data_IF_165782676172
#
_entry.id   IF_165782676172
#
_cell.length_a   1.000
_cell.length_b   1.000
_cell.length_c   1.000
_cell.angle_alpha   90.00
_cell.angle_beta   90.00
_cell.angle_gamma   90.00
#
_symmetry.space_group_name_H-M   'P 1'
#
loop_
_entity.id
_entity.type
_entity.pdbx_description
1 polymer ?
#
# COMPACT_ATOMS: atom_id res chain seq x y z
N UNK A 1 0.41 0.81 -6.92
CA UNK A 1 -0.50 0.80 -6.08
C UNK A 1 -0.34 0.62 -4.97
N UNK A 2 -0.82 1.13 -4.18
CA UNK A 2 -0.88 1.32 -2.85
C UNK A 2 -2.50 0.87 -2.24
N UNK A 3 -1.02 -0.31 -1.29
CA UNK A 3 -2.24 -0.96 -0.29
C UNK A 3 -2.75 -0.90 0.70
N UNK A 4 -3.86 -0.44 0.89
CA UNK A 4 -4.60 -0.18 2.14
C UNK A 4 -4.78 -1.53 2.99
N UNK A 5 -4.13 -1.87 4.24
CA UNK A 5 -4.68 -2.58 5.16
C UNK A 5 -5.51 -2.56 5.74
N UNK A 6 -6.75 -2.65 5.71
CA UNK A 6 -7.17 -2.74 7.00
C UNK A 6 -7.42 -4.12 7.86
N UNK A 7 -6.92 -4.25 8.85
CA UNK A 7 -6.11 -5.33 9.79
C UNK A 7 -7.69 -6.02 10.52
N UNK A 8 -8.35 -6.84 9.90
CA UNK A 8 -8.92 -8.28 10.84
C UNK A 8 -9.63 -9.32 10.09
N UNK A 9 -9.22 -9.48 8.86
CA UNK A 9 -9.04 -11.05 8.04
C UNK A 9 -8.20 -11.48 7.41
N UNK A 10 -7.93 -13.22 7.71
CA UNK A 10 -7.05 -13.44 6.63
C UNK A 10 -5.75 -13.12 6.80
N UNK A 11 -4.61 -13.39 7.66
CA UNK A 11 -3.43 -13.15 7.68
C UNK A 11 -2.71 -14.00 6.17
N UNK A 12 -3.49 -15.37 5.48
CA UNK A 12 -2.72 -16.13 4.90
C UNK A 12 -2.74 -15.10 3.34
N UNK A 13 -3.68 -14.93 2.93
CA UNK A 13 -3.86 -13.74 1.65
C UNK A 13 -3.16 -12.82 1.65
N UNK A 14 -2.79 -11.93 2.56
CA UNK A 14 -2.09 -10.80 2.61
C UNK A 14 -0.69 -11.01 2.16
N UNK A 15 -0.08 -11.88 2.20
CA UNK A 15 1.36 -12.41 1.82
C UNK A 15 1.56 -11.94 0.23
N UNK A 16 0.58 -12.63 -0.17
CA UNK A 16 0.46 -12.50 -1.96
C UNK A 16 0.57 -11.39 -2.89
N UNK A 17 0.22 -10.18 -1.84
CA UNK A 17 0.03 -9.01 -2.33
C UNK A 17 0.84 -8.03 -1.79
N UNK A 18 2.20 -8.91 -1.22
CA UNK A 18 3.15 -7.24 -0.51
C UNK A 18 4.21 -7.81 -1.58
N UNK A 19 4.25 -6.68 -1.83
CA UNK A 19 5.41 -6.66 -3.16
C UNK A 19 6.55 -5.46 -2.87
N UNK A 20 7.87 -5.22 -3.42
CA UNK A 20 9.11 -4.36 -3.12
C UNK A 20 8.16 -2.85 -4.35
N UNK A 21 7.07 -2.88 -4.78
CA UNK A 21 6.70 -2.39 -5.85
C UNK A 21 5.90 -1.28 -5.22
N UNK A 22 5.62 -1.45 -3.59
CA UNK A 22 4.60 -0.63 -3.06
C UNK A 22 5.37 0.02 -2.21
N UNK A 23 4.59 1.14 -1.73
CA UNK A 23 4.40 2.27 -0.64
C UNK A 23 2.99 1.27 0.88
N UNK A 24 3.28 0.80 2.24
CA UNK A 24 2.84 0.46 2.63
C UNK A 24 2.13 1.57 3.85
N UNK A 25 0.79 1.81 3.84
CA UNK A 25 0.44 2.47 4.93
C UNK A 25 -0.67 1.55 6.05
N UNK A 26 0.39 1.49 7.02
CA UNK A 26 0.20 0.75 8.88
C UNK A 26 -0.95 1.82 9.12
N UNK A 27 -2.43 1.47 9.27
CA UNK A 27 -3.08 2.21 10.38
C UNK A 27 -3.06 1.74 11.36
N UNK A 28 -3.22 2.40 13.02
CA UNK A 28 -3.50 2.35 13.91
C UNK A 28 -4.12 2.86 14.58
N UNK A 29 -4.93 2.73 15.84
CA UNK A 29 -5.72 3.24 16.45
C UNK A 29 -4.98 3.91 17.64
N UNK A 30 -4.61 5.66 17.81
CA UNK A 30 -3.69 5.99 18.73
C UNK A 30 -5.02 5.91 20.16
N UNK A 31 -5.88 5.72 19.96
CA UNK A 31 -6.84 5.44 21.37
C UNK A 31 -6.70 4.62 22.11
N UNK A 32 -5.92 3.11 21.40
CA UNK A 32 -5.47 2.14 22.08
C UNK A 32 -4.07 2.14 22.87
N UNK A 33 -3.72 3.33 22.70
CA UNK A 33 -2.11 3.75 23.03
C UNK A 33 -1.08 3.07 22.18
N UNK A 34 -0.15 2.68 23.15
CA UNK A 34 0.87 2.02 22.77
C UNK A 34 0.64 0.38 22.16
N UNK A 35 -0.50 -0.01 22.63
CA UNK A 35 -1.08 -1.71 22.69
C UNK A 35 -1.43 -1.58 20.79
N UNK A 36 -2.03 -0.39 20.94
CA UNK A 36 -2.88 -0.23 19.37
C UNK A 36 -1.06 -0.63 18.45
N UNK A 37 0.04 0.10 18.73
CA UNK A 37 0.93 -0.02 17.57
C UNK A 37 1.65 -1.22 17.95
N UNK A 38 1.74 -1.91 19.00
CA UNK A 38 2.47 -3.05 18.96
C UNK A 38 1.93 -4.05 18.36
N UNK A 39 0.66 -3.79 18.06
CA UNK A 39 -0.58 -5.02 17.02
C UNK A 39 0.28 -4.54 15.31
N UNK A 40 0.94 -3.68 15.46
CA UNK A 40 1.38 -3.40 13.82
C UNK A 40 2.82 -4.13 13.58
N UNK A 41 3.47 -4.67 14.79
CA UNK A 41 4.79 -5.49 14.74
C UNK A 41 4.81 -6.53 13.75
N UNK A 42 4.03 -7.63 13.65
CA UNK A 42 3.61 -8.59 13.09
C UNK A 42 3.41 -8.28 12.05
N UNK A 43 2.89 -7.38 11.16
CA UNK A 43 2.63 -6.85 10.32
C UNK A 43 3.97 -6.30 9.77
N UNK A 44 4.30 -5.03 9.87
CA UNK A 44 6.04 -4.49 9.38
C UNK A 44 6.75 -5.75 9.64
N UNK A 45 6.83 -6.46 10.24
CA UNK A 45 7.63 -8.12 10.28
C UNK A 45 7.28 -8.88 8.88
N UNK A 46 5.95 -9.29 8.24
CA UNK A 46 5.52 -9.65 7.40
C UNK A 46 5.71 -8.53 5.82
N UNK A 47 5.86 -7.27 6.17
CA UNK A 47 6.20 -6.67 5.05
C UNK A 47 7.63 -6.61 4.86
N UNK A 48 8.51 -6.86 5.82
CA UNK A 48 10.08 -6.99 5.89
C UNK A 48 10.15 -8.49 5.24
N UNK A 49 9.23 -9.31 5.36
CA UNK A 49 9.47 -10.44 5.17
C UNK A 49 9.38 -10.97 3.35
N UNK A 50 8.38 -10.14 2.75
CA UNK A 50 7.45 -10.34 1.70
C UNK A 50 7.87 -9.31 0.90
N UNK A 51 7.93 -8.39 1.42
CA UNK A 51 8.70 -6.75 0.57
C UNK A 51 9.95 -5.99 0.89
N UNK A 52 11.12 -6.37 1.64
CA UNK A 52 12.31 -5.96 1.80
C UNK A 52 12.72 -4.82 1.28
N UNK A 53 12.48 -3.43 2.46
CA UNK A 53 12.97 -2.09 2.09
C UNK A 53 11.93 -1.71 1.70
N UNK A 54 10.78 -2.25 1.03
CA UNK A 54 9.67 -1.18 0.86
C UNK A 54 9.43 -0.15 2.14
N UNK A 55 9.00 0.98 1.46
CA UNK A 55 9.15 2.28 2.44
C UNK A 55 7.06 1.94 3.46
N UNK A 56 7.64 2.15 4.48
CA UNK A 56 5.86 2.05 5.20
C UNK A 56 6.01 3.33 5.93
N UNK A 57 4.70 3.85 6.04
CA UNK A 57 3.69 5.08 6.57
C UNK A 57 3.09 4.62 7.43
N UNK A 58 3.75 5.31 8.98
CA UNK A 58 2.57 4.53 10.11
C UNK A 58 1.25 5.57 10.02
N UNK A 59 0.22 5.52 10.34
CA UNK A 59 -0.73 6.29 10.67
C UNK A 59 -1.49 6.21 12.12
N UNK A 60 -1.55 7.13 12.79
CA UNK A 60 -2.17 6.98 13.81
C UNK A 60 -3.87 7.79 13.68
N UNK A 61 -4.46 7.15 13.93
CA UNK A 61 -6.01 7.18 13.49
C UNK A 61 -6.57 7.62 14.92
N UNK A 62 -8.39 8.24 14.70
CA UNK A 62 -8.60 8.46 15.50
C UNK A 62 -8.53 10.04 16.38
N UNK A 63 -7.62 10.80 16.07
CA UNK A 63 -6.95 11.96 16.79
C UNK A 63 -8.00 12.69 17.52
N UNK A 64 -8.90 12.80 16.57
CA UNK A 64 -10.78 13.29 17.07
C UNK A 64 -10.83 13.61 18.56
N UNK A 65 -10.49 11.86 18.64
CA UNK A 65 -11.14 11.18 19.97
C UNK A 65 -10.41 11.44 21.13
N UNK A 66 -9.41 11.64 20.85
CA UNK A 66 -8.28 11.75 22.15
C UNK A 66 -7.13 12.64 21.76
N UNK A 67 -7.89 13.90 22.09
CA UNK A 67 -6.45 15.38 21.68
C UNK A 67 -5.80 15.28 22.53
N UNK A 68 -5.28 15.33 23.33
CA UNK A 68 -4.76 15.27 24.90
C UNK A 68 -3.62 14.59 24.68
N UNK A 69 -3.99 13.06 23.67
CA UNK A 69 -2.93 12.39 23.66
C UNK A 69 -2.53 12.54 22.11
N UNK A 70 -3.07 12.86 21.46
CA UNK A 70 -2.95 13.34 19.86
C UNK A 70 -1.94 14.63 19.59
N UNK A 71 -0.65 14.12 20.56
CA UNK A 71 0.18 15.07 20.65
C UNK A 71 1.28 14.18 20.05
N UNK A 72 2.00 14.76 19.40
CA UNK A 72 3.22 14.56 18.39
C UNK A 72 4.68 13.85 19.75
N UNK A 73 4.77 14.50 20.18
CA UNK A 73 5.93 13.96 21.13
C UNK A 73 4.91 12.64 21.84
N UNK A 74 4.02 12.53 22.24
CA UNK A 74 3.71 11.47 22.76
C UNK A 74 3.65 10.31 21.79
N UNK A 75 2.97 10.39 20.80
CA UNK A 75 3.30 9.16 19.63
C UNK A 75 4.49 8.92 19.45
N UNK A 76 5.84 9.49 19.23
CA UNK A 76 7.11 9.92 19.22
C UNK A 76 7.92 8.49 20.40
N UNK A 77 7.39 9.19 21.39
CA UNK A 77 7.43 7.80 22.39
C UNK A 77 7.20 6.82 22.07
N UNK A 78 5.69 6.62 21.90
CA UNK A 78 5.22 4.86 22.25
C UNK A 78 6.20 4.57 20.60
N UNK A 79 6.51 5.53 19.78
CA UNK A 79 6.65 4.46 18.61
C UNK A 79 8.42 4.36 18.84
N UNK A 80 9.13 5.08 20.12
CA UNK A 80 10.64 5.12 20.45
C UNK A 80 10.77 3.32 21.36
N UNK A 81 9.85 3.31 22.32
CA UNK A 81 9.09 2.19 22.60
C UNK A 81 9.50 0.92 21.92
N UNK A 82 7.95 0.96 21.19
CA UNK A 82 7.56 -0.39 20.61
C UNK A 82 9.04 -0.68 19.21
N UNK A 83 9.29 0.00 18.21
CA UNK A 83 9.85 0.08 17.26
C UNK A 83 11.53 0.37 17.29
N UNK A 84 11.88 1.23 18.46
CA UNK A 84 13.03 1.46 18.75
C UNK A 84 13.34 2.98 18.22
N UNK A 85 14.67 3.46 17.52
CA UNK A 85 15.02 5.02 17.33
C UNK A 85 14.20 5.17 15.68
N UNK A 86 13.10 5.38 15.66
CA UNK A 86 12.62 5.57 14.45
C UNK A 86 12.89 6.74 13.53
N UNK A 87 14.04 7.48 13.70
CA UNK A 87 15.14 8.43 13.07
C UNK A 87 15.87 7.40 12.18
N UNK A 88 16.19 6.50 12.70
CA UNK A 88 17.16 5.71 12.08
C UNK A 88 15.86 4.56 11.66
N UNK A 89 15.15 4.31 11.29
CA UNK A 89 14.26 3.35 11.18
C UNK A 89 13.99 3.68 9.41
N UNK A 90 14.33 4.71 9.13
CA UNK A 90 14.27 5.33 7.72
C UNK A 90 15.70 4.93 6.85
N UNK A 91 16.75 4.44 7.28
CA UNK A 91 18.03 4.02 6.76
C UNK A 91 17.58 2.42 7.01
N UNK A 92 17.44 1.93 5.14
CA UNK A 92 17.29 0.28 4.79
C UNK A 92 17.88 -0.79 5.81
N UNK A 93 19.74 -0.19 5.99
CA UNK A 93 20.03 -0.97 6.71
C UNK A 93 19.76 -1.55 8.40
N UNK A 94 19.76 -0.28 8.89
CA UNK A 94 18.94 -0.10 10.07
C UNK A 94 17.61 -0.87 10.41
N UNK A 95 16.83 -0.56 9.96
CA UNK A 95 15.48 -1.18 9.93
C UNK A 95 15.82 -2.95 9.42
N UNK A 96 16.13 -3.39 8.58
CA UNK A 96 16.57 -4.75 7.94
C UNK A 96 17.10 -5.44 9.23
N UNK A 97 18.41 -4.63 10.03
CA UNK A 97 18.86 -4.87 11.68
C UNK A 97 17.90 -5.73 12.24
N UNK A 98 16.87 -4.96 12.48
CA UNK A 98 15.71 -5.12 12.93
C UNK A 98 14.49 -5.89 12.70
N UNK A 99 15.05 -6.38 11.58
CA UNK A 99 13.58 -7.31 11.05
C UNK A 99 12.34 -6.19 10.98
N UNK A 100 12.51 -5.09 10.75
CA UNK A 100 11.55 -4.15 10.33
C UNK A 100 11.44 -3.57 8.43
N UNK A 101 11.01 -2.90 8.22
CA UNK A 101 10.83 -2.04 6.85
C UNK A 101 11.45 -1.10 7.27
N UNK A 102 11.48 0.03 6.47
CA UNK A 102 11.81 1.39 6.80
C UNK A 102 10.78 1.79 6.78
N UNK A 103 10.92 2.57 7.93
CA UNK A 103 9.71 3.98 8.74
C UNK A 103 10.23 5.57 7.52
N UNK A 104 9.33 5.89 6.72
CA UNK A 104 9.67 6.72 6.56
C UNK A 104 9.36 8.39 6.75
N UNK A 105 7.84 7.92 7.24
CA UNK A 105 6.97 9.05 7.86
C UNK A 105 5.84 8.19 8.62
N UNK A 106 5.38 8.77 9.72
CA UNK A 106 4.50 8.56 11.26
C UNK A 106 3.72 9.78 10.90
N UNK A 107 2.00 9.97 10.69
CA UNK A 107 1.09 11.10 10.54
C UNK A 107 0.27 10.80 11.82
N UNK A 108 -0.08 11.28 12.18
CA UNK A 108 -1.27 11.51 13.17
C UNK A 108 -2.45 12.06 12.73
N UNK A 109 -4.04 11.51 12.18
CA UNK A 109 -4.82 12.20 11.53
C UNK A 109 -5.92 11.62 12.39
N UNK A 110 -7.23 12.62 12.00
CA UNK A 110 -8.75 12.47 11.33
C UNK A 110 -9.13 12.28 10.32
N UNK A 111 -9.27 10.69 10.49
CA UNK A 111 -10.34 10.29 9.01
C UNK A 111 -11.09 11.29 8.23
N UNK A 112 -11.86 11.91 9.33
CA UNK A 112 -12.75 12.86 8.80
C UNK A 112 -12.78 14.11 8.05
N UNK A 113 -11.38 14.63 8.70
CA UNK A 113 -10.26 15.58 8.13
C UNK A 113 -10.27 15.45 6.89
N UNK A 114 -10.70 16.00 5.64
CA UNK A 114 -10.42 16.09 4.42
C UNK A 114 -8.84 16.57 3.74
N UNK A 115 -8.53 17.54 4.84
CA UNK A 115 -7.03 18.14 4.56
C UNK A 115 -5.78 17.44 4.99
N UNK A 116 -6.34 16.65 6.34
CA UNK A 116 -5.32 15.43 6.56
C UNK A 116 -5.03 14.39 6.00
N UNK A 117 -6.56 14.02 4.68
CA UNK A 117 -6.13 12.91 4.41
C UNK A 117 -5.78 13.19 2.60
N UNK A 118 -5.93 14.54 2.37
CA UNK A 118 -5.12 15.01 1.23
C UNK A 118 -3.70 15.01 1.35
N UNK A 119 -3.29 15.75 2.64
CA UNK A 119 -1.89 15.84 3.31
C UNK A 119 -1.24 14.36 3.04
N UNK A 120 -1.94 13.54 3.63
CA UNK A 120 -1.76 11.78 3.76
C UNK A 120 -1.04 11.52 2.30
N UNK A 121 -2.61 11.88 1.18
CA UNK A 121 -1.91 11.31 -0.37
C UNK A 121 -0.83 11.65 -0.88
N UNK A 122 -0.62 13.43 -0.49
CA UNK A 122 0.40 13.87 -1.18
C UNK A 122 1.79 13.17 -0.89
N UNK A 123 1.66 13.09 0.33
CA UNK A 123 2.74 12.25 0.85
C UNK A 123 3.50 10.81 0.39
N UNK A 124 2.27 10.24 0.35
CA UNK A 124 2.11 8.98 -0.47
C UNK A 124 2.58 9.02 -1.69
N UNK A 125 2.43 10.41 -2.79
CA UNK A 125 2.39 10.03 -3.72
C UNK A 125 4.36 10.43 -3.93
N UNK A 126 4.43 11.59 -2.67
CA UNK A 126 6.19 11.91 -2.98
C UNK A 126 7.11 10.88 -2.97
N UNK A 127 6.18 9.79 -2.02
CA UNK A 127 7.10 8.40 -1.90
C UNK A 127 7.22 7.62 -2.62
N UNK A 128 6.18 7.42 -3.37
CA UNK A 128 6.02 6.64 -4.84
C UNK A 128 6.32 6.83 -5.87
N UNK A 129 6.44 8.58 -6.63
CA UNK A 129 7.65 9.17 -7.15
C UNK A 129 9.35 8.37 -7.15
N UNK A 130 9.98 8.62 -5.64
CA UNK A 130 10.65 8.18 -5.38
C UNK A 130 11.21 6.76 -5.13
N UNK A 131 10.34 6.03 -5.67
CA UNK A 131 10.45 4.69 -5.06
C UNK A 131 11.30 4.17 -6.86
N UNK A 132 11.93 3.04 -6.56
CA UNK A 132 12.98 2.80 -7.82
C UNK A 132 13.07 1.37 -7.97
N UNK A 133 13.29 0.93 -8.93
CA UNK A 133 13.68 -0.86 -8.89
C UNK A 133 14.99 -0.86 -8.45
N UNK A 134 15.02 -1.91 -7.33
CA UNK A 134 16.18 -2.18 -6.41
C UNK A 134 17.54 -2.49 -7.27
N UNK A 135 17.54 -3.17 -8.36
CA UNK A 135 18.58 -3.33 -9.70
C UNK A 135 18.69 -2.49 -10.49
N UNK A 136 17.77 -1.55 -11.34
CA UNK A 136 17.68 -0.98 -12.29
C UNK A 136 18.15 0.62 -11.96
N UNK A 137 17.58 0.76 -10.86
CA UNK A 137 17.20 2.43 -10.18
C UNK A 137 16.71 3.37 -11.24
N UNK A 138 15.50 2.45 -11.59
CA UNK A 138 14.87 3.48 -12.64
C UNK A 138 13.78 3.58 -11.94
N UNK A 139 12.85 4.63 -11.81
CA UNK A 139 11.35 5.07 -10.87
C UNK A 139 10.36 3.67 -11.62
N UNK A 140 9.97 3.43 -10.68
CA UNK A 140 8.42 2.77 -11.04
C UNK A 140 7.64 2.88 -11.80
N UNK A 141 7.37 4.51 -11.14
CA UNK A 141 6.02 5.17 -12.26
C UNK A 141 6.76 5.43 -13.91
N UNK A 142 8.09 5.18 -14.27
CA UNK A 142 8.65 5.55 -15.09
C UNK A 142 8.76 4.30 -16.03
N UNK A 143 8.51 3.30 -15.33
CA UNK A 143 8.57 1.96 -15.60
C UNK A 143 7.82 1.77 -17.38
N UNK A 144 8.14 0.99 -18.22
CA UNK A 144 7.23 1.03 -19.43
C UNK A 144 6.36 -0.02 -19.57
N UNK A 145 5.28 0.66 -19.11
CA UNK A 145 4.22 -1.07 -19.08
C UNK A 145 3.48 -1.58 -20.64
N UNK A 146 4.10 -2.30 -20.92
CA UNK A 146 3.63 -2.87 -22.14
C UNK A 146 2.22 -2.27 -22.54
N UNK A 147 1.79 -2.07 -24.06
CA UNK A 147 0.65 -1.96 -24.38
C UNK A 147 -0.62 -2.75 -24.32
N UNK A 148 -0.02 -4.19 -24.26
CA UNK A 148 -0.95 -5.61 -24.08
C UNK A 148 -1.22 -4.89 -23.05
N UNK A 149 -0.85 -4.70 -21.45
CA UNK A 149 -1.51 -4.77 -20.48
C UNK A 149 -2.68 -3.30 -20.32
N UNK A 150 -1.96 -2.37 -20.83
CA UNK A 150 -3.33 -1.32 -21.19
C UNK A 150 -4.74 -1.37 -21.42
N UNK A 151 -4.24 -2.11 -22.95
CA UNK A 151 -5.76 -2.41 -23.66
C UNK A 151 -6.13 -4.10 -22.82
N UNK A 152 -5.73 -4.90 -22.25
CA UNK A 152 -6.19 -5.80 -21.24
C UNK A 152 -7.44 -4.92 -19.87
N UNK A 153 -6.32 -4.20 -19.48
CA UNK A 153 -6.62 -3.29 -18.58
C UNK A 153 -8.13 -2.54 -18.96
N UNK A 154 -8.01 -2.11 -20.02
CA UNK A 154 -9.21 -1.53 -20.63
C UNK A 154 -10.55 -2.42 -20.62
N UNK A 155 -10.10 -3.68 -21.27
CA UNK A 155 -11.35 -4.69 -21.80
C UNK A 155 -11.88 -4.82 -20.08
N UNK A 156 -11.14 -5.07 -19.18
CA UNK A 156 -11.04 -5.98 -17.57
C UNK A 156 -11.96 -4.49 -17.05
N UNK A 157 -11.83 -3.27 -17.05
CA UNK A 157 -12.36 -2.13 -16.77
C UNK A 157 -13.94 -1.80 -17.06
N UNK A 158 -13.84 -2.22 -18.76
CA UNK A 158 -15.49 -2.47 -19.38
C UNK A 158 -16.32 -2.85 -19.00
N UNK A 159 -15.39 -4.64 -18.90
CA UNK A 159 -16.50 -5.42 -17.70
C UNK A 159 -17.10 -5.43 -16.93
N UNK A 160 -16.47 -4.57 -15.90
CA UNK A 160 -16.46 -4.65 -14.45
C UNK A 160 -17.28 -3.57 -14.63
N UNK A 161 -17.48 -2.51 -15.28
CA UNK A 161 -18.60 -1.61 -15.10
C UNK A 161 -19.73 -1.73 -15.46
N UNK A 162 -19.82 -3.05 -16.72
CA UNK A 162 -21.01 -3.45 -17.20
C UNK A 162 -21.78 -4.44 -15.92
N UNK A 163 -20.78 -4.98 -15.29
CA UNK A 163 -21.17 -5.82 -13.97
C UNK A 163 -21.34 -5.11 -13.17
N UNK A 164 -21.05 -4.26 -12.50
CA UNK A 164 -21.36 -2.56 -11.84
C UNK A 164 -22.65 -1.99 -12.06
N UNK A 165 -23.83 -2.68 -12.33
CA UNK A 165 -25.24 -1.53 -12.47
C UNK A 165 -25.48 -1.01 -11.19
N UNK A 166 -25.04 -1.81 -10.28
CA UNK A 166 -25.69 -1.65 -8.73
C UNK A 166 -24.57 -0.90 -7.40
N UNK A 167 -24.42 -0.07 -7.11
CA UNK A 167 -23.68 0.32 -6.42
C UNK A 167 -23.37 -0.83 -4.73
N UNK A 168 -24.10 -1.80 -4.88
CA UNK A 168 -24.33 -3.08 -4.15
C UNK A 168 -23.49 -4.11 -4.24
N UNK A 169 -23.55 -4.01 -5.45
CA UNK A 169 -22.29 -5.30 -5.92
C UNK A 169 -21.05 -5.14 -5.71
N UNK A 170 -20.41 -6.02 -5.46
CA UNK A 170 -18.77 -6.06 -5.24
C UNK A 170 -18.87 -6.25 -7.29
N UNK A 171 -17.21 -5.54 -7.51
CA UNK A 171 -16.73 -5.97 -8.64
C UNK A 171 -16.31 -7.31 -8.70
N UNK A 172 -16.70 -8.25 -8.80
CA UNK A 172 -16.45 -9.80 -8.51
C UNK A 172 -16.23 -10.21 -10.22
N UNK A 173 -15.17 -10.19 -10.64
CA UNK A 173 -14.86 -10.95 -11.90
C UNK A 173 -15.13 -12.51 -11.77
N UNK A 174 -15.88 -13.37 -11.78
CA UNK A 174 -15.83 -14.63 -12.04
C UNK A 174 -14.51 -15.45 -13.02
N UNK A 175 -14.29 -16.44 -12.41
CA UNK A 175 -12.95 -16.93 -13.56
C UNK A 175 -13.39 -17.33 -14.96
N UNK A 176 -14.52 -17.94 -15.13
CA UNK A 176 -14.99 -17.97 -16.96
C UNK A 176 -14.90 -16.78 -17.32
N UNK A 177 -15.14 -15.60 -16.53
CA UNK A 177 -15.44 -14.07 -17.51
C UNK A 177 -14.06 -14.05 -17.81
N UNK A 178 -13.03 -13.87 -16.96
CA UNK A 178 -11.75 -13.34 -17.08
C UNK A 178 -10.86 -13.85 -18.42
N UNK A 179 -11.82 -15.48 -18.32
CA UNK A 179 -11.03 -16.15 -19.33
C UNK A 179 -11.16 -15.91 -20.55
N UNK A 180 -12.72 -15.73 -20.56
CA UNK A 180 -13.57 -14.74 -21.98
C UNK A 180 -12.45 -13.89 -21.99
N UNK A 181 -11.93 -13.21 -21.39
CA UNK A 181 -11.97 -11.60 -21.73
C UNK A 181 -10.25 -11.90 -22.05
N UNK A 182 -9.65 -12.82 -21.53
CA UNK A 182 -8.04 -13.43 -21.98
C UNK A 182 -8.00 -13.61 -23.32
N UNK A 183 -9.23 -14.95 -23.70
CA UNK A 183 -9.39 -15.46 -24.54
C UNK A 183 -9.36 -14.79 -25.71
N UNK A 184 -10.47 -13.60 -26.01
CA UNK A 184 -10.78 -12.65 -26.60
C UNK A 184 -9.94 -11.94 -27.03
N UNK A 185 -8.79 -11.09 -25.91
CA UNK A 185 -7.72 -10.60 -26.21
C UNK A 185 -6.70 -11.34 -26.86
N UNK A 186 -6.36 -12.55 -26.32
CA UNK A 186 -5.45 -13.72 -27.06
C UNK A 186 -5.98 -13.42 -28.86
N UNK A 187 -6.92 -13.91 -29.17
CA UNK A 187 -7.76 -13.82 -30.45
C UNK A 187 -7.48 -12.22 -31.27
N UNK A 188 -8.22 -11.03 -30.83
CA UNK A 188 -7.81 -9.97 -31.14
C UNK A 188 -6.88 -9.12 -31.22
N UNK A 189 -6.44 -9.10 -29.86
CA UNK A 189 -5.07 -8.18 -29.51
C UNK A 189 -3.68 -8.28 -30.34
N UNK A 190 -3.63 -10.02 -30.65
CA UNK A 190 -2.39 -10.12 -31.17
C UNK A 190 -2.24 -9.89 -32.81
N UNK A 191 -3.56 -9.70 -33.55
CA UNK A 191 -3.62 -9.91 -34.71
C UNK A 191 -2.77 -8.31 -35.67
N UNK A 192 -2.40 -7.34 -34.69
CA UNK A 192 -1.92 -6.31 -35.37
C UNK A 192 -0.76 -5.68 -34.47
N UNK A 193 0.43 -6.99 -34.56
CA UNK A 193 1.75 -6.31 -34.65
C UNK A 193 2.47 -7.12 -35.41
N UNK A 194 2.17 -6.29 -36.81
CA UNK A 194 3.30 -6.19 -37.80
C UNK A 194 4.61 -5.80 -37.23
N UNK A 195 5.57 -6.95 -37.16
CA UNK A 195 6.74 -6.15 -37.29
C UNK A 195 7.67 -5.42 -38.18
N UNK A 196 7.98 -4.32 -37.77
CA UNK A 196 8.88 -3.91 -38.33
C UNK A 196 10.17 -3.67 -37.66
#
# INVERSE_FOLDING_TARGET
MVTLNLVHCCRCTHQCFLTYRSVYVCLWDITKGVEGLRKLCPWLRSIQACAPGSPVVLVATHADRRPAVSNATVVAQWEEEVLGNVSQLKKRSYAAKLGLPPVYHSVIMDCLSKEDVEHLMNDIYDMAVQLRHPRTQIPFLEDVVPRSYHELQSLVEVKVRSLCRDWQSAPILRHEEFVDIMFWYIIHGFGSVNVR
#
